data_IF_682433490424
#
_entry.id   IF_682433490424
#
_cell.length_a   1.000
_cell.length_b   1.000
_cell.length_c   1.000
_cell.angle_alpha   90.00
_cell.angle_beta   90.00
_cell.angle_gamma   90.00
#
_symmetry.space_group_name_H-M   'P 1'
#
loop_
_entity.id
_entity.type
_entity.pdbx_description
1 polymer ?
#
# COMPACT_ATOMS: atom_id res chain seq x y z
N UNK A 1 -10.07 8.05 -29.30
CA UNK A 1 -9.34 6.68 -29.66
C UNK A 1 -7.96 7.60 -29.77
N UNK A 2 -7.29 7.09 -28.87
CA UNK A 2 -5.73 7.72 -28.92
C UNK A 2 -4.85 6.47 -28.71
N UNK A 3 -4.08 5.76 -29.42
CA UNK A 3 -3.45 4.80 -28.85
C UNK A 3 -2.36 5.07 -28.51
N UNK A 4 -1.55 4.16 -27.12
CA UNK A 4 -1.04 4.53 -25.64
C UNK A 4 0.38 3.73 -26.19
N UNK A 5 1.47 4.59 -26.53
CA UNK A 5 2.54 3.97 -26.86
C UNK A 5 3.27 3.03 -25.95
N UNK A 6 3.92 1.92 -26.18
CA UNK A 6 4.74 0.77 -25.30
C UNK A 6 5.39 0.49 -26.26
N UNK A 7 7.27 0.27 -26.19
CA UNK A 7 8.23 -0.57 -26.60
C UNK A 7 9.83 0.08 -26.89
N UNK A 8 10.13 0.50 -25.69
CA UNK A 8 11.37 1.35 -26.00
C UNK A 8 12.54 0.26 -24.84
N UNK A 9 12.12 -0.63 -24.26
CA UNK A 9 13.48 -1.33 -23.06
C UNK A 9 13.89 -2.53 -24.21
N UNK A 10 15.24 -2.47 -24.99
CA UNK A 10 15.78 -3.45 -25.46
C UNK A 10 16.66 -3.08 -26.67
N UNK A 11 17.51 -2.28 -26.09
CA UNK A 11 18.47 -1.93 -27.52
C UNK A 11 19.33 -1.33 -26.56
N UNK A 12 20.78 -2.25 -26.41
CA UNK A 12 22.00 -1.77 -26.11
C UNK A 12 23.13 -3.33 -26.16
N UNK A 13 23.71 -3.46 -26.94
CA UNK A 13 25.43 -4.04 -26.61
C UNK A 13 25.24 -5.61 -26.82
N UNK A 14 25.28 -5.67 -27.91
CA UNK A 14 26.20 -6.90 -28.78
C UNK A 14 27.06 -6.63 -29.85
N UNK A 15 28.26 -6.55 -29.32
CA UNK A 15 29.62 -6.25 -30.17
C UNK A 15 30.94 -6.24 -29.33
N UNK A 16 31.12 -7.69 -29.14
CA UNK A 16 33.12 -8.02 -28.97
C UNK A 16 33.49 -8.00 -30.18
N UNK A 17 34.69 -7.83 -30.51
CA UNK A 17 35.36 -8.02 -31.27
C UNK A 17 36.67 -9.15 -30.86
N UNK A 18 36.86 -10.40 -31.27
CA UNK A 18 37.90 -11.36 -31.17
C UNK A 18 38.71 -10.99 -31.70
N UNK A 19 40.44 -11.44 -30.90
CA UNK A 19 41.76 -11.10 -31.49
C UNK A 19 42.65 -11.68 -30.33
N UNK A 20 43.59 -12.25 -30.79
CA UNK A 20 44.97 -12.95 -30.46
C UNK A 20 45.02 -12.79 -28.71
N UNK A 21 45.40 -14.18 -28.74
CA UNK A 21 46.83 -15.08 -28.70
C UNK A 21 47.13 -14.80 -27.52
N UNK A 22 47.80 -16.32 -27.58
CA UNK A 22 48.72 -16.80 -26.04
C UNK A 22 49.98 -16.38 -26.04
N UNK A 23 50.98 -15.97 -24.95
CA UNK A 23 52.28 -16.53 -24.19
C UNK A 23 52.38 -15.94 -23.24
N UNK A 24 52.81 -17.10 -22.86
CA UNK A 24 53.42 -16.88 -20.87
C UNK A 24 54.29 -16.21 -20.74
N UNK A 25 54.21 -15.38 -19.21
CA UNK A 25 55.60 -15.37 -18.57
C UNK A 25 55.35 -14.73 -17.35
N UNK A 26 55.67 -15.08 -16.19
CA UNK A 26 55.54 -14.44 -14.71
C UNK A 26 56.24 -13.19 -15.03
N UNK A 27 55.91 -11.99 -14.43
CA UNK A 27 56.21 -10.73 -14.59
C UNK A 27 55.73 -10.45 -12.66
N UNK A 28 56.79 -10.12 -12.23
CA UNK A 28 57.12 -9.95 -10.50
C UNK A 28 56.50 -8.52 -10.35
N UNK A 29 56.48 -8.36 -8.97
CA UNK A 29 55.18 -7.24 -8.07
C UNK A 29 56.24 -6.05 -8.35
N UNK A 30 57.29 -5.44 -9.39
CA UNK A 30 57.58 -4.16 -9.29
C UNK A 30 57.29 -3.06 -10.65
N UNK A 31 55.79 -4.01 -11.43
CA UNK A 31 55.77 -3.20 -12.97
C UNK A 31 54.55 -2.79 -12.87
N UNK A 32 53.80 -2.69 -11.27
CA UNK A 32 52.22 -2.19 -11.15
C UNK A 32 52.53 -0.57 -11.20
N UNK A 33 53.06 0.52 -10.61
CA UNK A 33 53.17 1.60 -10.40
C UNK A 33 53.72 2.66 -11.28
N UNK A 34 53.83 2.32 -12.42
CA UNK A 34 53.52 3.13 -13.87
C UNK A 34 52.49 2.73 -14.79
N UNK A 35 51.35 1.98 -14.26
CA UNK A 35 50.51 1.70 -15.36
C UNK A 35 48.86 2.33 -14.81
N UNK A 36 48.80 3.38 -14.13
CA UNK A 36 48.12 4.41 -12.98
C UNK A 36 48.05 5.91 -13.73
N UNK A 37 48.94 6.19 -14.55
CA UNK A 37 49.16 8.02 -14.46
C UNK A 37 48.83 8.23 -15.88
N UNK A 38 48.54 7.54 -16.88
CA UNK A 38 48.69 7.67 -18.07
C UNK A 38 47.43 8.09 -19.49
N UNK A 39 46.30 6.79 -18.41
CA UNK A 39 44.85 6.53 -18.76
C UNK A 39 44.30 7.64 -18.56
N UNK A 40 44.18 8.76 -17.41
CA UNK A 40 43.37 9.50 -16.71
C UNK A 40 43.22 10.83 -18.08
N UNK A 41 44.35 10.75 -18.55
CA UNK A 41 44.80 12.40 -19.35
C UNK A 41 43.81 11.88 -20.20
N UNK A 42 43.78 11.34 -21.80
CA UNK A 42 42.98 11.16 -22.52
C UNK A 42 41.88 10.85 -22.60
N UNK A 43 40.77 10.25 -21.32
CA UNK A 43 39.78 10.43 -21.17
C UNK A 43 38.87 11.60 -21.10
N UNK A 44 39.31 12.31 -20.08
CA UNK A 44 39.12 13.31 -19.98
C UNK A 44 38.99 14.87 -20.92
N UNK A 45 39.90 14.86 -22.08
CA UNK A 45 39.93 15.94 -23.11
C UNK A 45 38.80 15.34 -23.60
N UNK A 46 38.72 14.26 -23.82
CA UNK A 46 37.96 13.59 -25.18
C UNK A 46 36.39 13.54 -24.89
N UNK A 47 35.88 13.87 -23.38
CA UNK A 47 34.60 13.83 -23.07
C UNK A 47 34.79 15.55 -23.31
N UNK A 48 35.58 16.26 -23.15
CA UNK A 48 35.19 17.40 -23.17
C UNK A 48 34.73 18.36 -24.48
N UNK A 49 35.88 17.59 -25.39
CA UNK A 49 35.58 18.00 -27.13
C UNK A 49 34.53 17.19 -27.33
N UNK A 50 33.66 16.11 -27.10
CA UNK A 50 32.34 16.27 -26.92
C UNK A 50 31.11 16.81 -26.86
N UNK A 51 31.68 17.49 -25.65
CA UNK A 51 30.24 18.59 -25.58
C UNK A 51 30.40 19.64 -26.19
N UNK A 52 31.99 20.02 -26.68
CA UNK A 52 31.82 21.40 -27.76
C UNK A 52 31.31 21.16 -28.92
N UNK A 53 30.91 20.16 -29.04
CA UNK A 53 30.65 19.49 -30.66
C UNK A 53 29.44 19.34 -30.53
N UNK A 54 28.63 19.12 -30.08
CA UNK A 54 27.24 18.52 -29.85
C UNK A 54 26.07 19.97 -29.16
N UNK A 55 26.45 20.93 -29.06
CA UNK A 55 25.99 22.15 -28.33
C UNK A 55 25.36 21.73 -27.30
N UNK A 56 25.29 20.42 -26.74
CA UNK A 56 24.53 20.14 -25.39
C UNK A 56 24.98 20.63 -23.85
N UNK A 57 24.67 22.23 -23.46
CA UNK A 57 24.68 22.68 -22.85
C UNK A 57 24.75 21.96 -21.23
N UNK A 58 25.53 22.23 -20.30
CA UNK A 58 25.60 21.65 -19.20
C UNK A 58 23.85 21.62 -18.49
N UNK A 59 23.06 20.34 -18.40
CA UNK A 59 21.81 20.43 -17.95
C UNK A 59 22.38 20.93 -16.35
N UNK A 60 22.00 21.92 -15.82
CA UNK A 60 22.14 22.35 -14.68
C UNK A 60 21.04 21.72 -13.31
N UNK A 61 22.38 21.10 -12.58
CA UNK A 61 21.77 20.20 -11.49
C UNK A 61 20.50 20.12 -10.49
N UNK A 62 19.52 21.29 -10.98
CA UNK A 62 18.38 22.22 -9.73
C UNK A 62 17.74 20.82 -9.93
N UNK A 63 17.46 19.86 -9.63
CA UNK A 63 16.63 18.88 -9.01
C UNK A 63 16.18 19.75 -7.73
N UNK A 64 14.89 20.26 -8.68
CA UNK A 64 13.83 21.00 -7.92
C UNK A 64 13.21 19.80 -7.18
N UNK A 65 12.49 19.24 -5.66
CA UNK A 65 12.04 18.37 -5.24
C UNK A 65 10.61 18.63 -6.30
N UNK A 66 10.38 17.71 -7.19
CA UNK A 66 8.93 17.53 -7.37
C UNK A 66 8.10 16.90 -6.49
N UNK A 67 7.76 17.12 -5.69
CA UNK A 67 6.77 16.99 -4.46
C UNK A 67 5.34 17.48 -5.08
N UNK A 68 5.15 16.51 -6.17
CA UNK A 68 3.60 16.69 -6.62
C UNK A 68 2.99 16.80 -5.37
N UNK A 69 2.35 18.11 -5.13
CA UNK A 69 1.57 18.82 -3.98
C UNK A 69 0.11 17.85 -4.12
N UNK A 70 -0.05 16.82 -3.50
CA UNK A 70 -1.48 15.64 -2.72
C UNK A 70 -2.64 17.18 -3.54
N UNK A 71 -3.58 16.55 -4.02
CA UNK A 71 -4.94 17.36 -4.41
C UNK A 71 -4.87 17.47 -2.51
N UNK A 72 -5.76 18.51 -2.26
CA UNK A 72 -6.07 18.66 -0.84
C UNK A 72 -7.27 17.67 -0.42
N UNK A 73 -6.92 16.49 0.61
CA UNK A 73 -7.98 15.29 0.79
C UNK A 73 -9.39 16.25 0.82
N UNK A 74 -10.24 15.29 0.30
CA UNK A 74 -11.74 15.85 0.59
C UNK A 74 -11.89 15.25 2.18
N UNK A 75 -12.40 15.51 3.17
CA UNK A 75 -13.17 14.89 4.21
C UNK A 75 -13.98 14.60 3.78
N UNK A 76 -14.09 12.26 4.22
CA UNK A 76 -14.92 11.84 3.77
C UNK A 76 -15.54 12.16 4.66
N UNK A 77 -17.28 12.52 4.67
CA UNK A 77 -18.54 13.11 5.32
C UNK A 77 -18.97 11.41 5.44
N UNK A 78 -19.27 10.72 6.58
CA UNK A 78 -20.11 9.59 6.39
C UNK A 78 -21.03 9.89 6.67
N UNK A 79 -21.76 9.30 5.63
CA UNK A 79 -23.66 9.93 5.68
C UNK A 79 -24.78 9.74 6.85
N UNK A 80 -24.12 8.80 7.78
CA UNK A 80 -24.75 7.97 8.92
C UNK A 80 -24.16 9.02 10.32
N UNK A 81 -24.12 10.06 10.37
CA UNK A 81 -23.02 10.14 11.67
C UNK A 81 -23.93 10.72 13.39
N UNK A 82 -24.91 10.06 12.92
CA UNK A 82 -25.97 10.33 14.16
C UNK A 82 -25.31 8.99 15.02
N UNK A 83 -23.60 9.47 15.94
CA UNK A 83 -23.83 9.11 17.45
C UNK A 83 -22.91 7.99 16.70
N UNK A 84 -21.91 7.99 15.51
CA UNK A 84 -20.68 6.91 15.82
C UNK A 84 -19.56 7.90 16.22
N UNK A 85 -19.73 7.51 17.53
CA UNK A 85 -18.54 7.51 18.38
C UNK A 85 -17.00 6.88 18.62
N UNK A 86 -15.70 7.00 17.87
CA UNK A 86 -14.63 6.15 17.93
C UNK A 86 -14.28 5.66 16.52
N UNK A 87 -14.84 6.18 15.72
CA UNK A 87 -14.42 5.79 13.84
C UNK A 87 -12.98 5.77 14.01
N UNK A 88 -11.96 4.57 13.44
CA UNK A 88 -10.85 4.58 13.62
C UNK A 88 -10.14 3.77 14.84
N UNK A 89 -10.94 3.21 15.54
CA UNK A 89 -10.62 2.16 16.39
C UNK A 89 -10.02 1.27 16.22
N UNK A 90 -10.32 0.25 14.95
CA UNK A 90 -9.50 -0.42 14.01
C UNK A 90 -9.62 -0.21 12.90
N UNK A 91 -8.48 -0.56 12.33
CA UNK A 91 -7.97 -0.32 11.05
C UNK A 91 -7.26 -1.50 10.12
N UNK A 92 -7.65 -2.09 9.07
CA UNK A 92 -7.15 -2.68 8.22
C UNK A 92 -7.23 -2.74 6.79
N UNK A 93 -6.52 -3.20 5.58
CA UNK A 93 -6.78 -2.79 4.29
C UNK A 93 -6.10 -3.70 3.32
N UNK A 94 -6.59 -4.14 2.79
CA UNK A 94 -5.89 -5.18 1.33
C UNK A 94 -6.16 -4.58 0.29
N UNK A 95 -5.07 -4.04 -0.49
CA UNK A 95 -5.23 -3.60 -2.01
C UNK A 95 -5.90 -2.57 -1.94
N UNK A 96 -6.79 -1.71 -2.98
CA UNK A 96 -7.88 -0.34 -2.53
C UNK A 96 -8.90 -0.43 -1.48
N UNK A 97 -8.79 -1.13 -0.76
CA UNK A 97 -10.29 -2.15 0.29
C UNK A 97 -9.28 -1.42 1.41
N UNK A 98 -10.12 -0.63 2.25
CA UNK A 98 -10.28 -0.06 4.17
C UNK A 98 -11.14 -0.62 4.42
N UNK A 99 -11.10 -1.33 5.59
CA UNK A 99 -11.99 -1.69 6.82
C UNK A 99 -11.74 -1.05 7.97
N UNK A 100 -12.67 0.28 8.60
CA UNK A 100 -12.29 0.76 9.67
C UNK A 100 -13.40 0.60 11.00
N UNK A 101 -13.23 0.14 11.80
CA UNK A 101 -14.07 0.11 13.06
C UNK A 101 -14.02 1.02 13.87
N UNK A 102 -15.67 0.99 14.50
CA UNK A 102 -16.47 2.05 15.11
C UNK A 102 -17.04 1.57 16.32
N UNK A 103 -16.56 0.88 17.29
CA UNK A 103 -17.38 0.14 18.23
C UNK A 103 -18.37 0.76 19.86
N UNK A 104 -18.13 2.32 19.08
CA UNK A 104 -19.41 3.06 19.94
C UNK A 104 -18.51 3.46 20.97
N UNK A 105 -19.34 4.54 21.97
CA UNK A 105 -18.37 5.21 22.93
C UNK A 105 -18.78 4.17 24.08
N UNK A 106 -17.66 4.10 25.12
CA UNK A 106 -17.43 3.12 26.35
C UNK A 106 -19.14 3.82 27.54
N UNK A 107 -19.19 4.80 27.19
CA UNK A 107 -20.09 6.12 27.67
C UNK A 107 -21.73 5.84 27.57
N UNK A 108 -21.94 5.39 26.28
CA UNK A 108 -23.20 5.06 25.60
C UNK A 108 -23.75 3.44 25.87
N UNK A 109 -24.55 2.97 26.41
CA UNK A 109 -24.76 1.59 26.67
C UNK A 109 -25.77 1.22 25.48
N UNK A 110 -26.06 1.91 24.46
CA UNK A 110 -27.05 1.45 23.62
C UNK A 110 -26.19 1.96 22.33
N UNK A 111 -24.98 1.06 21.73
CA UNK A 111 -24.18 1.49 20.66
C UNK A 111 -23.86 0.37 20.64
N UNK A 112 -24.34 -0.86 19.89
CA UNK A 112 -23.25 -2.22 18.99
C UNK A 112 -22.07 -1.80 18.60
N UNK A 113 -21.90 -1.15 17.94
CA UNK A 113 -20.56 -0.48 16.74
C UNK A 113 -20.96 -1.36 15.14
N UNK A 114 -19.97 -0.59 15.12
CA UNK A 114 -20.17 -0.68 13.27
C UNK A 114 -19.08 -0.62 12.94
N UNK A 115 -18.65 -1.48 11.39
CA UNK A 115 -17.44 -1.10 11.00
C UNK A 115 -17.67 -0.83 9.35
N UNK A 116 -16.57 0.42 8.95
CA UNK A 116 -17.27 0.77 7.33
C UNK A 116 -15.91 0.40 6.53
N UNK A 117 -16.67 -0.19 5.37
CA UNK A 117 -15.58 -0.37 4.51
C UNK A 117 -15.44 0.49 3.45
N UNK A 118 -13.96 0.99 3.21
CA UNK A 118 -13.81 2.10 1.84
C UNK A 118 -13.01 1.56 0.80
N UNK A 119 -13.44 2.27 -0.23
CA UNK A 119 -12.61 1.75 -1.21
C UNK A 119 -12.09 3.02 -2.19
N UNK A 120 -11.03 2.83 -2.77
CA UNK A 120 -10.19 3.69 -3.66
C UNK A 120 -10.90 4.10 -5.13
N UNK A 121 -11.18 5.18 -5.29
CA UNK A 121 -11.92 5.94 -6.61
C UNK A 121 -11.28 6.51 -7.20
N UNK A 122 -11.46 7.73 -8.25
CA UNK A 122 -11.00 8.62 -8.87
C UNK A 122 -10.07 9.75 -8.41
N UNK A 123 -10.88 10.07 -7.08
CA UNK A 123 -11.06 11.39 -6.45
C UNK A 123 -10.79 11.11 -4.98
N UNK A 124 -10.21 10.18 -4.39
CA UNK A 124 -9.51 9.52 -3.25
C UNK A 124 -10.54 8.17 -2.81
N UNK A 125 -10.66 8.31 -1.78
CA UNK A 125 -11.87 7.07 -1.22
C UNK A 125 -12.81 7.54 -1.23
N UNK A 126 -13.80 6.62 -1.12
CA UNK A 126 -15.32 6.26 -1.13
C UNK A 126 -15.82 5.21 0.05
N UNK A 127 -16.89 5.70 0.64
CA UNK A 127 -17.48 4.48 1.61
C UNK A 127 -18.28 3.94 0.50
N UNK A 128 -17.70 2.01 0.38
CA UNK A 128 -18.47 1.14 -0.51
C UNK A 128 -19.52 0.69 0.52
N UNK A 129 -19.37 0.54 1.94
CA UNK A 129 -20.75 0.11 2.94
C UNK A 129 -20.10 -0.09 3.99
N UNK A 130 -21.42 -0.02 5.03
CA UNK A 130 -21.66 -0.53 6.96
C UNK A 130 -22.15 -1.22 7.00
N UNK A 131 -20.98 -1.93 7.35
CA UNK A 131 -21.45 -3.51 8.18
C UNK A 131 -22.02 -3.08 9.59
N UNK A 132 -23.03 -3.91 9.84
CA UNK A 132 -23.80 -3.98 11.37
C UNK A 132 -23.88 -5.79 11.22
N UNK A 133 -24.53 -6.17 12.44
CA UNK A 133 -24.90 -7.56 12.78
C UNK A 133 -26.27 -6.92 13.82
N UNK A 134 -27.23 -7.35 13.23
CA UNK A 134 -28.68 -7.38 13.96
C UNK A 134 -28.95 -8.44 15.08
N UNK A 135 -27.92 -9.27 15.39
CA UNK A 135 -27.97 -10.16 16.40
C UNK A 135 -27.32 -10.04 17.62
N UNK A 136 -26.63 -8.56 17.83
CA UNK A 136 -26.01 -8.34 19.32
C UNK A 136 -26.16 -8.03 20.22
N UNK A 137 -25.95 -8.53 21.35
CA UNK A 137 -26.21 -8.16 22.58
C UNK A 137 -26.07 -6.41 22.59
N UNK A 138 -26.70 -6.12 23.60
CA UNK A 138 -26.33 -4.61 23.75
C UNK A 138 -24.75 -4.13 24.26
N UNK A 139 -24.26 -3.19 23.60
CA UNK A 139 -22.79 -2.83 24.05
C UNK A 139 -21.99 -4.43 23.39
N UNK A 140 -22.23 -4.56 22.32
CA UNK A 140 -21.41 -5.91 21.98
C UNK A 140 -20.07 -5.78 21.72
N UNK A 141 -19.78 -4.23 21.29
CA UNK A 141 -18.85 -3.66 20.87
C UNK A 141 -17.98 -4.06 19.03
N UNK A 142 -19.03 -4.33 18.38
CA UNK A 142 -18.54 -4.73 17.14
C UNK A 142 -18.12 -2.97 16.38
N UNK A 143 -16.72 -3.83 15.92
CA UNK A 143 -15.66 -3.08 15.27
C UNK A 143 -14.53 -3.19 16.37
N UNK A 144 -14.69 -3.45 17.50
CA UNK A 144 -13.74 -3.15 18.29
C UNK A 144 -11.94 -3.91 17.64
N UNK A 145 -12.71 -4.69 16.58
CA UNK A 145 -11.18 -5.48 16.28
C UNK A 145 -11.65 -5.57 14.21
N UNK A 146 -11.10 -5.74 13.71
CA UNK A 146 -11.30 -5.84 11.71
C UNK A 146 -9.82 -6.49 11.26
N UNK A 147 -10.56 -7.00 10.36
CA UNK A 147 -9.15 -7.59 9.20
C UNK A 147 -10.01 -7.56 7.60
N UNK A 148 -9.40 -7.38 7.25
CA UNK A 148 -9.54 -7.68 5.50
C UNK A 148 -8.98 -8.78 5.16
N UNK A 149 -9.26 -9.20 4.04
CA UNK A 149 -8.65 -10.25 2.80
C UNK A 149 -9.51 -10.64 1.31
N UNK A 150 -9.12 -9.99 0.13
CA UNK A 150 -9.81 -10.02 -0.79
C UNK A 150 -10.99 -9.48 -0.66
N UNK A 151 -12.22 -10.78 -0.66
CA UNK A 151 -13.56 -10.30 -0.73
C UNK A 151 -14.24 -10.77 0.68
N UNK A 152 -13.17 -11.26 1.61
CA UNK A 152 -13.81 -11.65 2.88
C UNK A 152 -13.45 -10.47 3.93
N UNK A 153 -13.94 -10.08 5.05
CA UNK A 153 -13.87 -8.75 5.85
C UNK A 153 -14.39 -9.92 7.44
N UNK A 154 -13.39 -9.44 8.20
CA UNK A 154 -13.89 -10.15 9.82
C UNK A 154 -14.26 -9.31 10.50
N UNK A 155 -15.10 -9.11 11.42
CA UNK A 155 -15.23 -8.16 12.69
C UNK A 155 -15.61 -8.53 13.73
N UNK A 156 -15.07 -8.13 14.50
CA UNK A 156 -15.18 -8.55 16.30
C UNK A 156 -16.10 -7.78 16.91
N UNK A 157 -16.69 -8.34 17.80
CA UNK A 157 -17.49 -7.81 19.08
C UNK A 157 -17.49 -8.38 20.44
N UNK A 158 -16.22 -8.15 20.88
CA UNK A 158 -15.56 -8.98 21.89
C UNK A 158 -16.13 -8.65 23.50
N UNK A 159 -17.56 -7.88 23.29
CA UNK A 159 -18.19 -7.98 24.40
C UNK A 159 -19.66 -8.49 24.31
N UNK A 160 -19.94 -9.42 23.29
CA UNK A 160 -21.03 -10.15 22.87
C UNK A 160 -21.07 -11.16 24.02
N UNK A 161 -22.46 -11.04 24.05
CA UNK A 161 -22.88 -12.34 25.46
C UNK A 161 -22.89 -14.08 24.30
N UNK A 162 -23.14 -13.64 23.12
CA UNK A 162 -23.55 -15.45 22.75
C UNK A 162 -25.06 -15.33 23.20
N UNK A 163 -25.05 -16.09 22.83
CA UNK A 163 -26.47 -17.25 22.38
C UNK A 163 -27.03 -17.16 24.58
N UNK A 164 -26.07 -16.95 25.56
CA UNK A 164 -26.21 -17.35 26.79
C UNK A 164 -25.97 -16.37 27.23
N UNK A 165 -27.23 -15.71 27.71
CA UNK A 165 -27.31 -14.18 28.57
C UNK A 165 -26.59 -14.75 30.26
N UNK A 166 -26.42 -15.78 30.53
CA UNK A 166 -25.55 -16.04 31.92
C UNK A 166 -23.90 -15.75 31.49
N UNK A 167 -23.47 -16.11 30.45
CA UNK A 167 -22.39 -16.00 29.97
C UNK A 167 -21.61 -14.41 29.64
N UNK A 168 -21.27 -13.42 30.46
CA UNK A 168 -21.00 -12.19 30.04
C UNK A 168 -19.71 -12.28 29.29
N UNK A 169 -19.86 -12.16 28.39
CA UNK A 169 -18.95 -11.61 27.13
C UNK A 169 -18.08 -13.00 26.42
N UNK A 170 -18.62 -13.77 26.07
CA UNK A 170 -18.10 -15.06 25.68
C UNK A 170 -17.24 -14.25 24.17
N UNK A 171 -17.75 -13.14 23.88
CA UNK A 171 -17.38 -12.29 22.32
C UNK A 171 -17.59 -13.15 21.26
N UNK A 172 -17.91 -12.53 19.97
CA UNK A 172 -18.29 -13.04 18.78
C UNK A 172 -16.84 -12.73 17.60
N UNK A 173 -17.34 -13.13 16.97
CA UNK A 173 -16.48 -12.81 15.19
C UNK A 173 -17.28 -12.76 13.73
N UNK A 174 -17.77 -11.67 13.43
CA UNK A 174 -18.52 -12.19 12.30
C UNK A 174 -18.16 -12.11 11.10
N UNK A 175 -17.88 -12.65 9.98
CA UNK A 175 -17.44 -12.91 8.67
C UNK A 175 -18.40 -12.68 7.53
N UNK A 176 -17.94 -11.76 7.39
CA UNK A 176 -18.66 -10.68 5.70
C UNK A 176 -17.73 -11.00 4.14
N UNK A 177 -18.91 -11.15 3.35
CA UNK A 177 -18.30 -11.58 2.05
C UNK A 177 -18.94 -10.71 0.72
N UNK A 178 -17.81 -10.13 -0.09
CA UNK A 178 -17.98 -9.46 -0.86
C UNK A 178 -18.76 -10.18 -2.48
N UNK A 179 -19.76 -9.74 -2.86
CA UNK A 179 -19.94 -10.36 -3.75
C UNK A 179 -20.27 -8.94 -5.12
N UNK A 180 -19.39 -8.52 -6.24
CA UNK A 180 -19.27 -7.34 -6.85
C UNK A 180 -19.17 -6.17 -5.71
N UNK A 181 -20.11 -5.39 -5.56
CA UNK A 181 -20.06 -4.26 -4.62
C UNK A 181 -20.73 -4.27 -2.89
N UNK A 182 -21.33 -5.46 -3.02
CA UNK A 182 -22.28 -5.72 -1.80
C UNK A 182 -21.22 -6.52 -0.85
N UNK A 183 -21.65 -6.22 0.14
CA UNK A 183 -21.15 -7.26 1.27
C UNK A 183 -22.55 -7.62 2.27
N UNK A 184 -22.31 -8.60 2.58
CA UNK A 184 -22.87 -9.77 3.10
C UNK A 184 -22.63 -10.07 4.73
N UNK A 185 -23.24 -10.50 5.66
CA UNK A 185 -22.67 -11.44 6.87
C UNK A 185 -22.94 -12.90 6.13
N UNK A 186 -21.93 -13.58 6.59
CA UNK A 186 -22.32 -14.85 6.24
C UNK A 186 -21.74 -15.57 7.45
N UNK A 187 -21.27 -15.77 8.40
CA UNK A 187 -21.28 -16.62 9.80
C UNK A 187 -20.82 -15.40 10.95
N UNK A 188 -21.57 -16.23 11.89
CA UNK A 188 -20.68 -15.70 13.13
C UNK A 188 -20.07 -16.56 13.94
N UNK A 189 -19.13 -16.06 14.24
CA UNK A 189 -18.42 -17.08 15.19
C UNK A 189 -18.34 -16.86 16.40
N UNK A 190 -18.64 -18.30 17.31
CA UNK A 190 -19.12 -18.28 18.87
C UNK A 190 -18.17 -19.40 19.37
N UNK A 191 -17.89 -19.46 19.89
CA UNK A 191 -16.86 -20.77 20.97
C UNK A 191 -18.12 -21.74 20.92
N UNK A 192 -17.72 -23.19 21.41
CA UNK A 192 -18.27 -24.01 20.98
C UNK A 192 -18.72 -24.30 22.94
N UNK A 193 -19.53 -23.52 23.70
CA UNK A 193 -19.71 -23.40 25.53
C UNK A 193 -20.60 -24.59 25.86
#
# INVERSE_FOLDING_TARGET
MFLRVHLWRNFLLALVPLGMGLIGQQVTKERIFMFQRNYLFHYTVLVLVWFALTGLSAVPLSAKSQYQTLPPLQPLTIKESEGIYELGYAVAADGDTVIVGAPGSTHQRDQDGVAFIFTSAENGWAQQATLTADDLNYSARFGSAVDISGDTAIVGAFNDKGDDDRNPGVGSAHVFVRTGTEWSRQSRLIPDT
#
